data_IF_786292118485
#
_entry.id   IF_786292118485
#
_cell.length_a   1.000
_cell.length_b   1.000
_cell.length_c   1.000
_cell.angle_alpha   90.00
_cell.angle_beta   90.00
_cell.angle_gamma   90.00
#
_symmetry.space_group_name_H-M   'P 1'
#
loop_
_entity.id
_entity.type
_entity.pdbx_description
1 polymer ?
#
# COMPACT_ATOMS: atom_id res chain seq x y z
N UNK A 1 -2.53 19.78 30.30
CA UNK A 1 -3.16 19.05 29.69
C UNK A 1 -4.56 19.66 29.21
N UNK A 2 -5.11 19.75 27.93
CA UNK A 2 -6.64 20.17 27.68
C UNK A 2 -7.41 19.44 28.29
N UNK A 3 -8.46 19.75 29.08
CA UNK A 3 -9.97 18.91 29.42
C UNK A 3 -10.30 18.01 28.47
N UNK A 4 -10.74 18.34 27.58
CA UNK A 4 -11.15 17.81 26.00
C UNK A 4 -10.53 16.67 25.35
N UNK A 5 -11.50 15.61 25.35
CA UNK A 5 -10.61 14.32 24.73
C UNK A 5 -10.03 14.73 22.96
N UNK A 6 -9.29 13.42 22.37
CA UNK A 6 -8.36 13.81 21.32
C UNK A 6 -9.60 14.35 20.20
N UNK A 7 -10.79 13.75 20.02
CA UNK A 7 -11.65 13.95 18.74
C UNK A 7 -12.58 15.44 19.17
N UNK A 8 -13.07 15.68 20.03
CA UNK A 8 -13.05 16.90 20.93
C UNK A 8 -12.56 18.04 20.13
N UNK A 9 -11.11 17.89 20.52
CA UNK A 9 -10.30 18.98 20.06
C UNK A 9 -10.68 19.32 18.66
N UNK A 10 -10.28 18.24 17.89
CA UNK A 10 -10.46 18.19 16.31
C UNK A 10 -11.54 18.85 16.00
N UNK A 11 -12.82 18.57 16.15
CA UNK A 11 -14.10 19.39 16.63
C UNK A 11 -14.17 20.77 16.61
N UNK A 12 -13.57 21.00 17.54
CA UNK A 12 -13.39 22.33 17.98
C UNK A 12 -12.47 23.19 17.15
N UNK A 13 -12.20 22.93 16.04
CA UNK A 13 -11.12 23.33 15.25
C UNK A 13 -10.21 24.42 15.85
N UNK A 14 -9.29 23.22 16.83
CA UNK A 14 -8.30 23.83 17.28
C UNK A 14 -6.88 22.74 16.31
N UNK A 15 -5.78 23.36 15.97
CA UNK A 15 -4.82 22.97 15.39
C UNK A 15 -3.97 21.77 16.17
N UNK A 16 -4.06 21.22 16.03
CA UNK A 16 -3.07 19.83 16.82
C UNK A 16 -2.04 19.25 16.32
N UNK A 17 -0.47 19.14 17.17
CA UNK A 17 0.25 18.29 16.27
C UNK A 17 0.21 16.81 17.51
N UNK A 18 0.83 15.61 17.00
CA UNK A 18 0.73 14.53 17.78
C UNK A 18 2.52 14.27 17.73
N UNK A 19 2.60 14.44 18.76
CA UNK A 19 4.15 14.06 19.08
C UNK A 19 4.19 12.28 18.91
N UNK A 20 5.24 11.57 18.17
CA UNK A 20 5.07 10.24 18.11
C UNK A 20 6.26 10.14 18.75
N UNK A 21 7.08 9.54 19.74
CA UNK A 21 8.24 8.97 20.46
C UNK A 21 9.38 8.02 19.37
N UNK A 22 8.96 7.89 17.99
CA UNK A 22 9.99 6.87 17.49
C UNK A 22 10.95 7.83 16.94
N UNK A 23 11.92 6.56 18.04
CA UNK A 23 13.61 6.62 17.51
C UNK A 23 14.55 6.85 16.12
N UNK A 24 13.62 5.83 15.06
CA UNK A 24 13.74 5.63 13.57
C UNK A 24 14.56 7.05 13.06
N UNK A 25 14.39 8.03 13.74
CA UNK A 25 14.68 9.91 12.79
C UNK A 25 15.85 10.30 13.34
N UNK A 26 16.03 9.77 14.62
CA UNK A 26 16.83 10.24 15.69
C UNK A 26 18.02 9.38 14.91
N UNK A 27 18.44 8.01 14.72
CA UNK A 27 18.87 6.87 14.44
C UNK A 27 19.59 7.49 13.52
N UNK A 28 18.92 7.75 12.06
CA UNK A 28 19.42 8.31 10.64
C UNK A 28 20.21 9.49 10.66
N UNK A 29 19.81 10.55 11.92
CA UNK A 29 19.93 11.86 11.77
C UNK A 29 21.66 11.69 12.11
N UNK A 30 21.58 10.68 13.51
CA UNK A 30 23.13 10.04 14.09
C UNK A 30 24.27 9.49 13.10
N UNK A 31 23.19 8.49 12.25
CA UNK A 31 24.19 8.31 10.89
C UNK A 31 24.44 9.13 10.05
N UNK A 32 23.25 9.68 9.30
CA UNK A 32 23.90 10.81 8.42
C UNK A 32 25.01 12.17 8.94
N UNK A 33 25.23 12.10 10.65
CA UNK A 33 26.54 12.79 11.10
C UNK A 33 27.91 12.11 10.60
N UNK A 34 27.60 10.96 11.10
CA UNK A 34 28.64 10.38 10.97
C UNK A 34 29.61 9.56 9.24
N UNK A 35 28.34 9.54 8.76
CA UNK A 35 28.59 9.73 6.94
C UNK A 35 28.78 10.68 6.69
N UNK A 36 28.92 11.59 7.21
CA UNK A 36 29.49 13.38 6.87
C UNK A 36 30.72 13.93 7.16
N UNK A 37 31.02 12.69 8.21
CA UNK A 37 32.53 13.20 8.11
C UNK A 37 33.71 12.35 7.77
N UNK A 38 33.02 11.05 7.46
CA UNK A 38 33.97 10.09 6.49
C UNK A 38 33.94 11.24 4.83
N UNK A 39 32.52 11.64 4.73
CA UNK A 39 32.97 12.36 3.46
C UNK A 39 33.13 13.55 3.23
N UNK A 40 33.52 14.34 3.94
CA UNK A 40 34.27 15.16 4.39
C UNK A 40 35.83 14.95 4.56
N UNK A 41 36.30 14.00 4.81
CA UNK A 41 37.82 13.59 4.73
C UNK A 41 38.15 13.15 3.45
N UNK A 42 37.39 12.72 2.59
CA UNK A 42 37.25 12.54 1.27
C UNK A 42 37.10 13.57 -0.27
N UNK A 43 36.93 14.72 0.99
CA UNK A 43 36.50 16.13 -0.32
C UNK A 43 35.00 15.81 -0.85
N UNK A 44 34.07 15.23 -0.12
CA UNK A 44 33.08 15.41 -0.66
C UNK A 44 32.33 16.13 0.71
N UNK A 45 30.95 16.72 -0.29
CA UNK A 45 29.58 17.17 0.23
C UNK A 45 28.69 16.65 1.17
N UNK A 46 28.08 16.90 1.74
CA UNK A 46 27.38 16.09 2.81
C UNK A 46 26.25 15.14 2.18
N UNK A 47 25.57 14.30 2.90
CA UNK A 47 24.69 13.03 2.23
C UNK A 47 23.31 13.74 2.02
N UNK A 48 22.28 14.24 1.08
CA UNK A 48 21.45 14.52 0.97
C UNK A 48 20.36 13.15 1.14
N UNK A 49 19.58 12.92 1.93
CA UNK A 49 18.83 11.83 2.66
C UNK A 49 17.90 11.83 1.41
N UNK A 50 16.98 12.31 1.10
CA UNK A 50 15.85 12.93 0.35
C UNK A 50 16.20 12.76 -1.20
N UNK A 51 17.51 12.62 -1.50
CA UNK A 51 18.28 12.17 -3.20
C UNK A 51 18.44 11.40 -3.20
N UNK A 52 18.52 10.05 -2.41
CA UNK A 52 18.68 8.79 -2.80
C UNK A 52 18.17 8.03 -3.59
N UNK A 53 18.66 7.30 -4.69
CA UNK A 53 17.71 6.86 -5.56
C UNK A 53 17.25 5.82 -4.50
N UNK A 54 16.33 4.88 -5.30
CA UNK A 54 14.97 4.33 -4.97
C UNK A 54 15.36 2.96 -5.85
N UNK A 55 15.86 2.75 -6.23
CA UNK A 55 15.97 1.28 -6.88
C UNK A 55 17.65 0.89 -6.99
N UNK A 56 18.06 1.10 -5.72
CA UNK A 56 19.32 0.78 -4.89
C UNK A 56 19.54 -0.34 -5.13
N UNK A 57 20.28 -1.57 -6.10
CA UNK A 57 20.66 -2.84 -6.18
C UNK A 57 20.71 -3.44 -5.04
N UNK A 58 22.46 -2.89 -4.67
CA UNK A 58 22.88 -3.41 -3.25
C UNK A 58 22.09 -3.34 -2.33
N UNK A 59 21.15 -2.56 -1.76
CA UNK A 59 19.99 -2.28 -0.64
C UNK A 59 18.73 -3.47 -0.98
N UNK A 60 18.94 -3.55 -2.41
CA UNK A 60 17.45 -4.68 -2.37
C UNK A 60 18.11 -6.00 -2.37
N UNK A 61 19.51 -6.48 -2.44
CA UNK A 61 20.11 -7.59 -2.58
C UNK A 61 20.72 -7.87 -0.82
N UNK A 62 20.97 -7.16 0.29
CA UNK A 62 20.68 -7.26 0.96
C UNK A 62 19.17 -7.43 1.67
N UNK A 63 18.45 -7.05 1.45
CA UNK A 63 16.81 -7.14 1.81
C UNK A 63 16.38 -8.37 1.45
N UNK A 64 16.64 -8.96 -0.21
CA UNK A 64 16.27 -9.99 -0.19
C UNK A 64 16.87 -11.25 0.85
N UNK A 65 17.79 -11.30 1.27
CA UNK A 65 18.80 -11.91 2.26
C UNK A 65 18.04 -11.65 3.34
N UNK A 66 17.50 -11.00 3.65
CA UNK A 66 16.49 -10.78 5.23
C UNK A 66 17.37 -10.12 6.15
N UNK A 67 18.44 -9.50 5.42
CA UNK A 67 19.39 -9.13 6.68
C UNK A 67 18.76 -7.72 6.87
N UNK A 68 17.22 -7.66 7.48
CA UNK A 68 16.74 -6.52 7.83
C UNK A 68 16.56 -5.96 9.53
N UNK A 69 17.40 -6.80 10.26
CA UNK A 69 17.78 -6.29 11.44
C UNK A 69 18.07 -4.80 11.88
N UNK A 70 17.26 -4.04 12.52
CA UNK A 70 17.35 -2.68 12.94
C UNK A 70 16.87 -1.86 11.38
N UNK A 71 16.27 -2.42 10.69
CA UNK A 71 15.73 -2.20 9.42
C UNK A 71 14.18 -1.70 9.86
N UNK A 72 13.72 -0.48 9.66
CA UNK A 72 12.66 -0.24 10.45
C UNK A 72 11.35 -0.79 9.63
N UNK A 73 10.31 -1.29 10.61
CA UNK A 73 9.33 -1.95 10.38
C UNK A 73 9.66 -3.85 9.58
N UNK A 74 10.50 -3.67 9.28
CA UNK A 74 11.29 -5.13 8.51
C UNK A 74 11.99 -6.33 9.14
N UNK A 75 11.78 -5.65 10.51
CA UNK A 75 12.79 -6.66 11.78
C UNK A 75 12.03 -7.82 12.05
N UNK A 76 11.13 -8.16 12.14
CA UNK A 76 10.42 -9.01 12.59
C UNK A 76 10.08 -10.39 12.07
N UNK A 77 10.34 -11.24 12.74
CA UNK A 77 10.67 -12.59 12.29
C UNK A 77 9.87 -13.19 11.36
N UNK A 78 8.69 -13.08 11.17
CA UNK A 78 7.24 -13.14 10.51
C UNK A 78 7.56 -12.40 8.92
N UNK A 79 8.33 -10.95 9.12
CA UNK A 79 8.34 -10.29 7.96
C UNK A 79 9.94 -10.62 7.26
N UNK A 80 10.36 -11.22 8.16
CA UNK A 80 11.67 -11.15 7.61
C UNK A 80 11.62 -13.09 6.56
N UNK A 81 10.61 -13.59 7.03
CA UNK A 81 10.01 -14.73 5.95
C UNK A 81 9.37 -14.40 5.16
N UNK A 82 8.61 -13.44 5.14
CA UNK A 82 7.95 -12.93 3.95
C UNK A 82 8.79 -12.55 2.80
N UNK A 83 9.83 -11.68 3.18
CA UNK A 83 10.55 -10.95 2.38
C UNK A 83 11.25 -12.25 1.60
N UNK A 84 11.83 -13.14 2.31
CA UNK A 84 12.26 -14.47 1.56
C UNK A 84 11.95 -14.83 0.39
N UNK A 85 10.15 -15.25 1.21
CA UNK A 85 9.13 -15.42 -0.07
C UNK A 85 8.85 -14.61 -1.07
N UNK A 86 9.05 -13.33 -1.08
CA UNK A 86 8.68 -12.34 -1.81
C UNK A 86 9.55 -11.95 -3.08
N UNK A 87 10.81 -11.73 -2.29
CA UNK A 87 11.51 -11.40 -2.83
C UNK A 87 11.65 -10.04 -3.65
N UNK A 88 11.50 -8.70 -2.62
CA UNK A 88 11.07 -7.48 -3.29
C UNK A 88 12.92 -6.82 -3.71
N UNK A 89 12.49 -6.48 -4.97
CA UNK A 89 13.54 -5.45 -5.89
C UNK A 89 12.90 -4.11 -6.48
N UNK A 90 11.77 -3.61 -5.81
CA UNK A 90 11.42 -2.14 -6.22
C UNK A 90 10.63 -1.33 -4.69
N UNK A 91 10.59 -0.43 -4.74
CA UNK A 91 9.81 0.22 -3.45
C UNK A 91 8.33 0.03 -3.90
N UNK A 92 7.72 -0.39 -4.77
CA UNK A 92 6.28 -0.39 -4.98
C UNK A 92 6.26 -2.05 -4.27
N UNK A 93 7.26 -3.03 -4.32
CA UNK A 93 6.96 -4.33 -3.21
C UNK A 93 7.46 -4.09 -1.52
N UNK A 94 8.81 -3.04 -1.71
CA UNK A 94 8.67 -2.59 0.27
C UNK A 94 7.13 -2.33 0.66
N UNK A 95 6.18 -1.17 0.01
CA UNK A 95 5.14 -0.85 0.10
C UNK A 95 4.06 -1.92 0.25
N UNK A 96 3.88 -2.94 -0.41
CA UNK A 96 3.51 -3.97 -0.53
C UNK A 96 3.77 -5.00 0.37
N UNK A 97 4.79 -4.86 0.91
CA UNK A 97 4.91 -5.95 2.11
C UNK A 97 4.60 -5.32 3.25
N UNK A 98 4.51 -4.04 3.84
CA UNK A 98 4.45 -3.74 4.87
C UNK A 98 2.32 -3.62 5.14
N UNK A 99 1.58 -3.89 3.68
CA UNK A 99 0.09 -4.29 3.14
C UNK A 99 0.23 -5.43 3.40
N UNK A 100 1.05 -6.41 3.31
CA UNK A 100 0.20 -7.80 3.56
C UNK A 100 0.92 -8.61 5.01
N UNK A 101 2.15 -7.87 5.20
CA UNK A 101 2.01 -8.28 7.17
C UNK A 101 0.79 -7.64 7.44
N UNK A 102 -0.47 -8.26 7.27
CA UNK A 102 -1.74 -7.84 8.38
C UNK A 102 -2.36 -8.93 8.74
N UNK A 103 -3.05 -9.12 9.21
CA UNK A 103 -3.66 -10.93 9.72
C UNK A 103 -4.93 -10.50 8.61
N UNK A 104 -5.52 -10.02 8.46
CA UNK A 104 -6.22 -9.60 6.88
C UNK A 104 -5.59 -10.51 5.67
N UNK A 105 -4.62 -10.17 5.19
CA UNK A 105 -3.96 -11.01 3.72
C UNK A 105 -3.30 -11.88 3.91
N UNK A 106 -3.06 -12.34 5.24
CA UNK A 106 -2.36 -13.47 5.76
C UNK A 106 -2.70 -14.64 5.99
N UNK A 107 -4.11 -14.39 5.95
CA UNK A 107 -5.48 -15.47 6.75
C UNK A 107 -6.42 -15.64 5.18
N UNK A 108 -5.81 -14.79 4.40
CA UNK A 108 -6.98 -14.43 3.18
C UNK A 108 -6.26 -15.70 1.55
N UNK A 109 -5.11 -16.35 1.75
CA UNK A 109 -3.95 -16.64 0.51
C UNK A 109 -3.98 -15.73 -0.55
N UNK A 110 -3.88 -14.24 0.10
CA UNK A 110 -3.40 -12.99 -0.90
C UNK A 110 -2.34 -12.76 -0.95
N UNK A 111 -1.69 -13.34 -0.31
CA UNK A 111 -0.32 -13.32 0.11
C UNK A 111 0.83 -13.84 -0.62
N UNK A 112 -0.01 -15.78 -0.97
CA UNK A 112 0.52 -16.51 -1.78
C UNK A 112 0.58 -16.46 -3.48
N UNK A 113 -0.41 -15.32 -3.96
CA UNK A 113 -1.41 -14.94 -5.10
C UNK A 113 -0.59 -13.71 -5.60
N UNK A 114 0.29 -12.91 -4.65
CA UNK A 114 0.89 -11.87 -5.10
C UNK A 114 1.98 -12.24 -5.12
N UNK A 115 2.92 -13.24 -4.70
CA UNK A 115 3.88 -13.88 -4.65
C UNK A 115 4.10 -14.87 -6.07
N UNK A 116 3.07 -15.69 -6.32
CA UNK A 116 2.93 -16.23 -7.21
C UNK A 116 2.87 -15.73 -8.70
N UNK A 117 1.99 -14.72 -8.77
CA UNK A 117 2.16 -13.36 -9.40
C UNK A 117 3.47 -12.97 -10.09
N UNK A 118 3.73 -12.23 -8.88
CA UNK A 118 4.93 -11.84 -9.21
C UNK A 118 6.27 -12.58 -9.71
N UNK A 119 6.22 -13.96 -9.27
CA UNK A 119 7.14 -14.74 -9.72
C UNK A 119 6.78 -15.53 -11.10
N UNK A 120 5.87 -15.36 -11.63
CA UNK A 120 5.44 -16.20 -12.54
C UNK A 120 4.84 -17.25 -12.61
N UNK A 121 4.50 -17.65 -11.59
CA UNK A 121 3.83 -18.98 -11.28
C UNK A 121 2.30 -19.06 -10.99
N UNK A 122 2.05 -17.58 -11.42
CA UNK A 122 0.60 -17.67 -11.55
C UNK A 122 0.24 -16.45 -12.45
N UNK A 123 -0.71 -16.78 -14.03
CA UNK A 123 -0.92 -15.68 -14.21
C UNK A 123 -1.12 -14.31 -13.62
N UNK A 124 -1.17 -13.30 -14.47
CA UNK A 124 -1.23 -12.46 -13.55
C UNK A 124 -2.96 -11.68 -14.59
N UNK A 125 -3.48 -11.42 -13.52
CA UNK A 125 -5.15 -11.23 -13.88
C UNK A 125 -5.40 -9.81 -13.27
N UNK A 126 -6.22 -8.82 -13.55
CA UNK A 126 -6.81 -7.65 -13.72
C UNK A 126 -8.01 -7.36 -12.55
N UNK A 127 -8.69 -7.60 -11.91
CA UNK A 127 -8.17 -8.27 -10.90
C UNK A 127 -8.17 -9.78 -10.71
N UNK A 128 -8.83 -10.60 -11.35
CA UNK A 128 -9.53 -11.90 -11.07
C UNK A 128 -9.65 -13.13 -12.53
N UNK A 129 -8.92 -13.71 -12.61
CA UNK A 129 -9.17 -14.84 -13.84
C UNK A 129 -10.86 -14.18 -15.05
N UNK A 130 -11.41 -14.70 -14.09
CA UNK A 130 -12.67 -14.85 -14.47
C UNK A 130 -13.57 -13.32 -15.13
N UNK A 131 -12.91 -12.53 -13.83
CA UNK A 131 -13.46 -11.15 -13.51
C UNK A 131 -12.34 -9.75 -13.83
N UNK A 132 -11.54 -9.77 -14.94
CA UNK A 132 -10.68 -8.57 -15.16
C UNK A 132 -11.35 -7.98 -16.57
N UNK A 133 -10.62 -6.85 -16.20
CA UNK A 133 -11.07 -5.37 -17.72
C UNK A 133 -9.52 -4.67 -17.73
N UNK A 134 -9.32 -4.39 -18.86
CA UNK A 134 -8.02 -3.79 -19.64
C UNK A 134 -7.98 -2.57 -18.73
N UNK A 135 -8.70 -1.73 -18.35
CA UNK A 135 -8.85 -0.75 -17.60
C UNK A 135 -8.24 -0.27 -16.69
N UNK A 136 -8.02 -1.80 -15.56
CA UNK A 136 -7.68 -2.33 -14.50
C UNK A 136 -6.08 -2.16 -14.10
N UNK A 137 -5.64 -2.45 -15.96
CA UNK A 137 -4.00 -2.67 -15.82
C UNK A 137 -3.20 -1.68 -15.55
N UNK A 138 -3.88 -0.29 -15.37
CA UNK A 138 -2.57 0.90 -14.64
C UNK A 138 -2.66 1.08 -13.79
N UNK A 139 -4.04 0.21 -12.81
CA UNK A 139 -3.93 0.76 -11.41
C UNK A 139 -3.32 -0.09 -10.93
N UNK A 140 -3.59 -1.47 -11.43
CA UNK A 140 -3.72 -2.79 -10.60
C UNK A 140 -1.93 -3.50 -10.45
N UNK A 141 -1.10 -2.84 -11.61
CA UNK A 141 0.07 -3.81 -12.47
C UNK A 141 1.66 -3.74 -11.10
N UNK A 142 1.50 -2.47 -10.45
CA UNK A 142 2.03 -2.13 -9.50
C UNK A 142 2.04 -3.46 -8.47
N UNK A 143 0.40 -3.79 -8.17
CA UNK A 143 0.80 -5.28 -7.02
C UNK A 143 0.14 -6.06 -7.40
N UNK A 144 0.62 -6.39 -9.08
CA UNK A 144 0.27 -8.07 -9.72
C UNK A 144 -0.76 -7.99 -10.47
N UNK A 145 -1.90 -7.18 -10.18
CA UNK A 145 -3.32 -7.40 -10.50
C UNK A 145 -4.37 -7.65 -8.87
N UNK A 146 -3.45 -7.92 -7.85
CA UNK A 146 -4.15 -7.66 -6.64
C UNK A 146 -4.80 -6.37 -6.04
N UNK A 147 -5.53 -6.47 -5.41
CA UNK A 147 -6.40 -5.00 -5.23
C UNK A 147 -5.53 -4.96 -3.38
N UNK A 148 -4.41 -4.34 -3.20
CA UNK A 148 -3.77 -4.13 -2.30
C UNK A 148 -4.36 -3.12 -1.65
N UNK A 149 -4.24 -1.56 -2.08
CA UNK A 149 -4.53 -1.02 -1.74
C UNK A 149 -5.96 0.24 -1.63
N UNK A 150 -5.97 1.32 -0.65
CA UNK A 150 -7.57 2.06 -0.52
C UNK A 150 -7.48 2.57 -1.92
N UNK A 151 -6.39 3.27 -2.00
CA UNK A 151 -6.17 4.15 -3.48
C UNK A 151 -6.94 3.43 -4.50
N UNK A 152 -6.77 2.46 -4.67
CA UNK A 152 -6.56 1.07 -5.78
C UNK A 152 -7.90 1.65 -5.87
N UNK A 153 -8.75 0.86 -5.14
CA UNK A 153 -10.16 0.84 -4.97
C UNK A 153 -10.88 2.29 -5.38
N UNK A 154 -10.13 3.62 -4.87
CA UNK A 154 -11.10 4.46 -5.37
C UNK A 154 -10.43 4.55 -6.84
N UNK A 155 -9.59 4.45 -7.60
CA UNK A 155 -8.84 4.40 -8.63
C UNK A 155 -9.88 3.72 -9.72
N UNK A 156 -10.19 2.65 -9.02
CA UNK A 156 -11.13 1.34 -9.50
C UNK A 156 -12.31 1.95 -10.25
N UNK A 157 -13.26 2.80 -8.86
CA UNK A 157 -14.34 2.93 -9.40
C UNK A 157 -14.13 4.66 -10.20
N UNK A 158 -13.19 5.18 -10.31
CA UNK A 158 -13.04 6.19 -11.15
C UNK A 158 -13.28 5.79 -12.52
N UNK A 159 -11.86 4.82 -12.75
CA UNK A 159 -11.97 4.21 -14.39
C UNK A 159 -13.16 3.29 -14.70
N UNK A 160 -13.90 2.45 -13.72
CA UNK A 160 -14.82 1.72 -14.29
C UNK A 160 -16.03 2.36 -14.30
N UNK A 161 -16.27 3.04 -13.32
CA UNK A 161 -17.86 3.71 -13.74
C UNK A 161 -17.90 5.68 -13.72
N UNK A 162 -16.35 6.27 -14.03
CA UNK A 162 -16.42 7.47 -14.07
C UNK A 162 -16.40 8.44 -12.41
N UNK A 163 -16.19 7.69 -11.59
CA UNK A 163 -16.70 8.40 -10.33
C UNK A 163 -15.60 9.53 -9.98
N UNK A 164 -15.65 10.45 -9.48
CA UNK A 164 -14.88 11.64 -9.05
C UNK A 164 -14.40 10.80 -7.79
N UNK A 165 -12.88 11.72 -7.40
CA UNK A 165 -11.94 11.34 -6.53
C UNK A 165 -13.41 11.50 -5.02
N UNK A 166 -14.08 12.32 -4.89
CA UNK A 166 -14.43 12.48 -4.00
C UNK A 166 -16.06 11.62 -3.81
N UNK A 167 -16.38 11.19 -5.25
CA UNK A 167 -17.19 9.90 -4.86
C UNK A 167 -16.72 8.71 -4.92
N UNK A 168 -15.73 8.47 -5.09
CA UNK A 168 -14.55 7.67 -4.89
C UNK A 168 -14.54 7.17 -3.09
N UNK A 169 -14.34 8.47 -2.90
CA UNK A 169 -13.76 8.39 -1.40
C UNK A 169 -14.80 7.91 -0.56
N UNK A 170 -16.22 8.88 -0.33
CA UNK A 170 -17.37 8.26 -0.34
C UNK A 170 -17.82 7.09 -0.57
N UNK A 171 -17.30 6.07 -1.91
CA UNK A 171 -17.27 4.36 -1.62
C UNK A 171 -17.06 3.94 -1.08
N UNK A 172 -15.71 4.24 -1.33
CA UNK A 172 -14.55 3.55 0.24
C UNK A 172 -15.54 3.16 1.71
N UNK A 173 -15.54 4.84 1.73
CA UNK A 173 -15.63 4.95 3.58
C UNK A 173 -17.28 4.40 3.69
N UNK A 174 -18.06 3.65 2.40
CA UNK A 174 -19.26 3.11 2.69
C UNK A 174 -19.13 1.62 2.79
N UNK A 175 -17.95 0.89 2.23
CA UNK A 175 -17.88 -0.39 2.05
C UNK A 175 -16.87 -0.94 3.45
N UNK A 176 -16.28 0.28 4.23
CA UNK A 176 -15.84 -0.50 5.85
C UNK A 176 -16.81 -0.45 6.16
N UNK A 177 -18.20 0.42 6.48
CA UNK A 177 -18.77 0.31 7.30
C UNK A 177 -20.32 -1.28 7.01
N UNK A 178 -19.98 -1.63 6.24
CA UNK A 178 -20.83 -2.91 5.87
C UNK A 178 -22.24 -2.59 5.58
N UNK A 179 -22.30 -1.70 5.41
CA UNK A 179 -24.17 -1.53 5.21
C UNK A 179 -24.72 -1.59 3.83
N UNK A 180 -25.02 -3.08 4.15
CA UNK A 180 -25.60 -3.69 2.76
C UNK A 180 -26.32 -2.84 2.18
N UNK A 181 -27.94 -2.06 2.62
CA UNK A 181 -28.57 -0.98 1.89
C UNK A 181 -27.70 -0.73 0.67
N UNK A 182 -26.74 0.36 1.46
CA UNK A 182 -26.17 1.57 0.27
C UNK A 182 -25.23 1.06 -0.52
N UNK A 183 -24.89 -0.22 -0.49
CA UNK A 183 -23.84 -0.67 -0.81
C UNK A 183 -24.14 -0.85 -2.65
N UNK A 184 -25.33 -1.84 -2.51
CA UNK A 184 -26.32 -2.36 -3.16
C UNK A 184 -26.65 -1.11 -4.33
N UNK A 185 -27.30 0.43 -3.83
CA UNK A 185 -26.96 1.55 -4.36
C UNK A 185 -26.23 2.00 -5.30
N UNK A 186 -24.81 2.38 -4.55
CA UNK A 186 -23.39 2.48 -5.02
C UNK A 186 -22.80 1.68 -6.19
N UNK A 187 -23.01 0.30 -6.07
CA UNK A 187 -22.73 -0.95 -7.35
C UNK A 187 -23.84 -0.28 -8.49
N UNK A 188 -25.03 -0.15 -8.15
CA UNK A 188 -25.56 0.59 -9.31
C UNK A 188 -25.40 1.79 -10.17
N UNK A 189 -24.83 2.44 -9.66
CA UNK A 189 -24.35 3.76 -9.88
C UNK A 189 -23.25 3.37 -10.77
N UNK A 190 -22.36 2.36 -10.29
CA UNK A 190 -21.28 2.06 -11.02
C UNK A 190 -21.30 1.90 -12.65
N UNK A 191 -22.44 1.08 -12.47
CA UNK A 191 -22.81 0.16 -14.11
C UNK A 191 -22.77 1.07 -14.81
N UNK A 192 -22.32 2.59 -15.47
CA UNK A 192 -22.47 3.47 -15.80
C UNK A 192 -21.91 4.00 -17.16
N UNK A 193 -20.80 4.10 -17.29
CA UNK A 193 -20.34 4.46 -18.45
C UNK A 193 -18.75 3.94 -18.93
N UNK A 194 -17.94 2.73 -18.27
CA UNK A 194 -17.00 2.59 -18.93
C UNK A 194 -16.57 1.08 -19.52
N UNK A 195 -16.91 0.18 -18.89
CA UNK A 195 -17.15 -1.15 -18.78
C UNK A 195 -18.75 -1.83 -18.86
N UNK A 196 -18.82 -3.14 -19.28
CA UNK A 196 -19.97 -3.93 -19.52
C UNK A 196 -20.52 -4.12 -18.41
N UNK A 197 -21.77 -3.87 -17.88
CA UNK A 197 -22.08 -4.01 -16.32
C UNK A 197 -22.13 -5.46 -16.13
N UNK A 198 -22.00 -6.40 -16.81
CA UNK A 198 -22.05 -8.08 -16.41
C UNK A 198 -20.70 -7.86 -15.59
N UNK A 199 -19.36 -7.47 -16.19
CA UNK A 199 -17.98 -7.34 -15.76
C UNK A 199 -18.00 -6.49 -14.37
N UNK A 200 -18.56 -5.50 -14.61
CA UNK A 200 -18.43 -4.45 -13.41
C UNK A 200 -19.27 -5.01 -12.03
N UNK A 201 -20.29 -5.92 -12.62
CA UNK A 201 -21.12 -6.39 -11.42
C UNK A 201 -19.95 -7.79 -10.46
N UNK A 202 -19.17 -8.15 -11.29
CA UNK A 202 -18.22 -9.24 -10.69
C UNK A 202 -17.33 -9.02 -10.36
N UNK A 203 -16.76 -7.78 -10.52
CA UNK A 203 -15.22 -7.09 -9.79
C UNK A 203 -15.74 -6.50 -8.59
N UNK A 204 -16.60 -6.05 -8.46
CA UNK A 204 -17.24 -5.42 -6.94
C UNK A 204 -16.99 -5.98 -5.57
N UNK A 205 -17.67 -7.47 -5.60
CA UNK A 205 -17.36 -8.16 -4.86
C UNK A 205 -16.05 -8.73 -4.11
N UNK A 206 -15.01 -8.81 -5.26
CA UNK A 206 -13.48 -8.55 -5.28
C UNK A 206 -12.84 -7.67 -4.16
N UNK A 207 -13.32 -6.28 -4.68
CA UNK A 207 -13.16 -4.94 -4.19
C UNK A 207 -13.36 -4.90 -2.61
N UNK A 208 -14.45 -5.46 -2.31
CA UNK A 208 -15.35 -5.75 -1.06
C UNK A 208 -15.04 -6.73 -0.13
N UNK A 209 -14.52 -7.65 -0.83
CA UNK A 209 -13.52 -8.88 0.27
C UNK A 209 -12.51 -8.84 1.40
N UNK A 210 -11.56 -7.66 0.35
CA UNK A 210 -10.35 -7.34 0.56
C UNK A 210 -10.36 -6.18 1.97
N UNK A 211 -11.53 -4.96 2.28
CA UNK A 211 -11.99 -4.37 3.63
C UNK A 211 -13.53 -4.40 4.31
#
# INVERSE_FOLDING_TARGET
>A
MVQFDKNDIEEAGLVKFDFLGLRTLTIIDWALEMVDKVRSVNGEGPLNIDSIPLDDAPTFEMLKRAETTAVFQLESRGMKELIKRLLPDSLDDMIALVALFRPGPLQSGMVDDFINRKHGRAEVSYPHPDYQHELLKPVLAPTYGIILYQEQVMQIAQVMAGYSLGQADMLRRAMGKKKARRNGQAARRLYGKAAPPTVSIKIWPVTSLTW
#
